data_IF_811650143595
#
_entry.id   IF_811650143595
#
_cell.length_a   1.000
_cell.length_b   1.000
_cell.length_c   1.000
_cell.angle_alpha   90.00
_cell.angle_beta   90.00
_cell.angle_gamma   90.00
#
_symmetry.space_group_name_H-M   'P 1'
#
loop_
_entity.id
_entity.type
_entity.pdbx_description
1 polymer ?
#
# COMPACT_ATOMS: atom_id res chain seq x y z
N UNK A 1 -45.33 36.16 13.93
CA UNK A 1 -45.39 34.12 13.01
C UNK A 1 -43.94 34.30 12.38
N UNK A 2 -43.59 35.43 11.21
CA UNK A 2 -42.83 35.07 10.34
C UNK A 2 -41.13 35.18 10.99
N UNK A 3 -41.12 35.78 11.98
CA UNK A 3 -39.76 36.15 12.66
C UNK A 3 -39.81 34.61 13.76
N UNK A 4 -40.73 34.16 14.05
CA UNK A 4 -40.43 33.12 14.89
C UNK A 4 -40.20 32.05 13.90
N UNK A 5 -40.81 31.62 12.91
CA UNK A 5 -40.15 30.64 12.10
C UNK A 5 -38.99 30.44 11.25
N UNK A 6 -38.58 31.90 11.20
CA UNK A 6 -36.78 31.96 11.26
C UNK A 6 -36.44 31.26 11.88
N UNK A 7 -36.29 31.77 13.11
CA UNK A 7 -35.92 31.47 14.54
C UNK A 7 -35.43 30.21 14.40
N UNK A 8 -36.92 29.61 14.28
CA UNK A 8 -37.31 27.95 14.33
C UNK A 8 -36.42 27.17 12.99
N UNK A 9 -36.41 27.50 11.93
CA UNK A 9 -35.68 26.82 11.17
C UNK A 9 -33.76 27.60 11.49
N UNK A 10 -33.53 28.68 11.81
CA UNK A 10 -32.22 28.71 12.38
C UNK A 10 -31.65 27.91 13.53
N UNK A 11 -32.65 27.16 14.37
CA UNK A 11 -32.02 26.80 15.07
C UNK A 11 -31.99 25.18 14.85
N UNK A 12 -33.17 24.55 14.26
CA UNK A 12 -32.82 23.05 13.30
C UNK A 12 -31.79 22.98 12.65
N UNK A 13 -31.17 23.95 11.69
CA UNK A 13 -29.70 23.93 11.09
C UNK A 13 -28.48 23.88 11.61
N UNK A 14 -28.55 24.76 13.09
CA UNK A 14 -27.54 24.50 14.18
C UNK A 14 -27.57 22.87 14.72
N UNK A 15 -28.94 22.26 15.23
CA UNK A 15 -29.29 21.41 15.74
C UNK A 15 -28.30 20.22 14.38
N UNK A 16 -28.58 20.14 13.24
CA UNK A 16 -27.90 19.35 12.35
C UNK A 16 -26.65 19.38 12.01
N UNK A 17 -26.14 20.52 12.04
CA UNK A 17 -24.82 20.51 12.21
C UNK A 17 -23.77 19.38 13.43
N UNK A 18 -24.33 19.81 14.52
CA UNK A 18 -24.16 19.29 15.78
C UNK A 18 -24.27 17.89 15.59
N UNK A 19 -25.59 17.35 15.30
CA UNK A 19 -25.41 16.10 14.90
C UNK A 19 -24.29 15.10 13.76
N UNK A 20 -24.52 16.33 12.94
CA UNK A 20 -23.08 15.99 11.69
C UNK A 20 -21.68 15.80 12.57
N UNK A 21 -21.43 17.08 13.12
CA UNK A 21 -20.20 17.13 13.65
C UNK A 21 -20.14 15.78 14.60
N UNK A 22 -20.82 15.55 15.29
CA UNK A 22 -20.34 14.25 16.70
C UNK A 22 -20.45 12.30 15.60
N UNK A 23 -21.75 12.55 14.65
CA UNK A 23 -21.38 11.40 13.98
C UNK A 23 -20.39 11.16 12.96
N UNK A 24 -19.88 12.24 12.01
CA UNK A 24 -18.63 11.75 11.05
C UNK A 24 -17.37 12.61 11.56
N UNK A 25 -17.09 13.28 12.51
CA UNK A 25 -15.87 13.82 13.08
C UNK A 25 -15.39 13.54 14.47
N UNK A 26 -16.77 12.98 14.90
CA UNK A 26 -16.14 12.28 16.53
C UNK A 26 -16.03 10.62 16.05
N UNK A 27 -14.94 10.13 15.61
CA UNK A 27 -14.75 8.36 15.62
C UNK A 27 -14.54 8.06 16.85
N UNK A 28 -15.26 6.95 17.03
CA UNK A 28 -14.21 6.14 18.60
C UNK A 28 -12.89 5.87 18.43
N UNK A 29 -12.06 7.11 18.71
CA UNK A 29 -10.36 6.47 19.49
C UNK A 29 -10.42 5.54 20.70
N UNK A 30 -10.87 4.31 20.50
CA UNK A 30 -11.15 3.81 21.87
C UNK A 30 -9.90 2.69 21.51
N UNK A 31 -8.98 3.13 21.40
CA UNK A 31 -7.79 2.23 21.44
C UNK A 31 -6.99 2.61 22.88
N UNK A 32 -6.90 2.15 23.93
CA UNK A 32 -6.13 2.48 24.79
C UNK A 32 -4.67 1.78 24.38
N UNK A 33 -3.67 2.60 24.07
CA UNK A 33 -2.57 2.59 24.03
C UNK A 33 -1.78 1.69 25.48
N UNK A 34 -1.84 0.57 25.64
CA UNK A 34 -0.82 -0.01 26.88
C UNK A 34 0.47 -0.36 26.47
N UNK A 35 1.65 0.68 26.42
CA UNK A 35 2.93 0.24 26.26
C UNK A 35 3.35 -1.02 27.02
N UNK A 36 3.26 -2.32 27.01
CA UNK A 36 3.81 -3.26 27.42
C UNK A 36 4.78 -3.85 26.43
N UNK A 37 6.05 -3.15 26.13
CA UNK A 37 7.39 -3.53 26.13
C UNK A 37 7.61 -4.99 27.28
N UNK A 38 7.46 -5.45 26.27
CA UNK A 38 8.30 -7.05 26.73
C UNK A 38 9.13 -8.03 25.61
N UNK A 39 10.25 -7.90 24.82
CA UNK A 39 11.02 -9.10 24.19
C UNK A 39 10.69 -10.46 24.56
N UNK A 40 10.16 -11.22 24.20
CA UNK A 40 10.99 -12.48 24.19
C UNK A 40 10.36 -13.37 23.00
N UNK A 41 11.51 -13.96 22.47
CA UNK A 41 11.31 -15.08 21.73
C UNK A 41 10.50 -16.33 21.39
N UNK A 42 9.75 -16.57 20.34
CA UNK A 42 9.54 -17.84 19.90
C UNK A 42 8.31 -18.65 20.04
N UNK A 43 7.10 -18.27 19.14
CA UNK A 43 6.43 -19.90 19.17
C UNK A 43 4.92 -19.18 18.44
N UNK A 44 4.91 -19.61 16.90
CA UNK A 44 3.34 -19.58 16.40
C UNK A 44 2.14 -18.96 17.16
N UNK A 45 2.26 -17.57 17.06
CA UNK A 45 0.73 -17.30 16.89
C UNK A 45 0.55 -16.57 16.12
N UNK A 46 -0.68 -17.36 14.90
CA UNK A 46 -0.57 -16.53 13.59
C UNK A 46 -0.83 -15.18 13.69
N UNK A 47 0.34 -14.74 13.04
CA UNK A 47 1.07 -13.18 13.03
C UNK A 47 -0.24 -12.64 11.71
N UNK A 48 -1.51 -11.76 12.98
CA UNK A 48 -2.11 -10.70 11.93
C UNK A 48 -1.14 -9.82 11.75
N UNK A 49 -0.44 -10.11 10.48
CA UNK A 49 0.55 -9.33 9.76
C UNK A 49 -0.34 -8.29 9.31
N UNK A 50 0.17 -6.96 9.23
CA UNK A 50 -0.44 -5.92 9.49
C UNK A 50 -0.50 -5.31 7.94
N UNK A 51 -1.70 -5.68 7.44
CA UNK A 51 -2.61 -5.64 6.23
C UNK A 51 -2.17 -4.49 5.39
N UNK A 52 -1.54 -3.82 4.44
CA UNK A 52 -1.03 -2.49 4.26
C UNK A 52 -1.97 -2.48 2.55
N UNK A 53 -2.58 -1.47 2.45
CA UNK A 53 -3.75 -1.33 1.72
C UNK A 53 -2.45 -0.22 0.57
N UNK A 54 -2.85 0.06 -1.10
CA UNK A 54 -2.28 0.60 -1.94
C UNK A 54 -0.52 0.99 -1.64
N UNK A 55 0.29 0.15 -1.40
CA UNK A 55 1.65 -0.15 -0.64
C UNK A 55 1.56 0.63 -2.06
N UNK A 56 3.19 1.57 -2.03
CA UNK A 56 4.05 1.99 -3.21
C UNK A 56 5.51 2.70 -2.65
N UNK A 57 5.86 1.92 -3.51
CA UNK A 57 7.67 2.35 -3.17
C UNK A 57 7.52 2.60 -4.49
N UNK A 58 8.88 4.15 -4.56
CA UNK A 58 9.39 4.71 -5.96
C UNK A 58 10.88 4.33 -5.50
N UNK A 59 11.55 4.18 -6.75
CA UNK A 59 13.09 4.15 -6.10
C UNK A 59 14.03 5.23 -7.46
N UNK A 60 14.85 6.21 -6.84
CA UNK A 60 15.61 6.20 -8.00
C UNK A 60 16.49 5.58 -8.17
N UNK A 61 16.91 5.27 -9.38
CA UNK A 61 18.36 4.10 -9.74
C UNK A 61 19.40 4.91 -9.91
N UNK A 62 20.36 4.44 -10.59
CA UNK A 62 21.38 4.79 -11.37
C UNK A 62 20.96 5.12 -12.89
N UNK A 63 21.84 5.94 -13.41
CA UNK A 63 21.29 6.72 -14.85
C UNK A 63 20.61 7.17 -15.09
N UNK A 64 19.80 8.18 -14.31
CA UNK A 64 18.36 8.65 -14.34
C UNK A 64 17.06 7.25 -14.43
N UNK A 65 17.27 6.57 -14.48
CA UNK A 65 16.25 5.13 -14.19
C UNK A 65 15.53 5.03 -13.37
N UNK A 66 14.19 5.00 -13.28
CA UNK A 66 13.25 5.09 -11.99
C UNK A 66 12.51 3.72 -11.80
N UNK A 67 12.33 3.00 -11.37
CA UNK A 67 11.75 1.97 -10.76
C UNK A 67 10.49 2.00 -9.39
N UNK A 68 9.15 1.84 -10.10
CA UNK A 68 8.04 1.93 -9.18
C UNK A 68 7.27 0.90 -9.06
N UNK A 69 6.90 0.40 -8.04
CA UNK A 69 5.92 -1.14 -7.92
C UNK A 69 5.00 -0.67 -6.68
N UNK A 70 3.61 -0.97 -7.27
CA UNK A 70 2.71 -0.93 -6.25
C UNK A 70 1.79 -2.14 -6.21
N UNK A 71 0.97 -2.32 -5.15
CA UNK A 71 0.21 -3.34 -4.87
C UNK A 71 -0.65 -2.84 -4.12
N UNK A 72 -2.05 -3.37 -4.16
CA UNK A 72 -3.06 -3.05 -3.87
C UNK A 72 -3.55 -3.45 -1.99
N UNK A 73 -2.80 -4.79 -1.76
CA UNK A 73 -2.94 -5.83 -0.53
C UNK A 73 -1.51 -5.92 -0.22
N UNK A 74 -0.84 -5.77 0.63
CA UNK A 74 0.67 -5.89 0.76
C UNK A 74 0.47 -6.46 2.86
N UNK A 75 1.75 -7.06 2.89
CA UNK A 75 2.06 -8.17 4.36
C UNK A 75 3.68 -7.80 4.44
N UNK A 76 3.78 -6.86 5.22
CA UNK A 76 5.49 -6.84 5.78
C UNK A 76 5.94 -7.88 6.65
N UNK A 77 7.29 -8.73 6.52
CA UNK A 77 7.61 -9.79 7.13
C UNK A 77 9.29 -9.55 7.09
N UNK A 78 10.14 -10.06 7.71
CA UNK A 78 11.39 -9.87 8.18
C UNK A 78 11.72 -11.61 7.81
N UNK A 79 12.84 -11.54 6.63
CA UNK A 79 13.89 -12.49 6.72
C UNK A 79 15.11 -12.14 6.73
N UNK A 80 16.29 -12.67 7.79
CA UNK A 80 17.61 -12.70 7.83
C UNK A 80 17.71 -10.72 8.39
N UNK A 81 16.41 -10.35 8.82
CA UNK A 81 17.29 -8.68 9.24
C UNK A 81 16.51 -8.14 7.52
N UNK A 82 16.10 -8.71 6.58
CA UNK A 82 16.27 -7.83 5.84
C UNK A 82 14.31 -8.20 5.60
N UNK A 83 13.54 -6.65 5.23
CA UNK A 83 12.68 -6.41 5.19
C UNK A 83 11.60 -6.94 4.08
N UNK A 84 10.70 -7.96 3.91
CA UNK A 84 10.84 -8.11 2.98
C UNK A 84 8.79 -7.98 2.73
N UNK A 85 8.55 -7.97 1.55
CA UNK A 85 6.90 -7.62 1.39
C UNK A 85 6.02 -8.88 0.61
N UNK A 86 5.27 -9.17 0.93
CA UNK A 86 4.00 -10.10 0.20
C UNK A 86 3.42 -9.03 -0.50
N UNK A 87 3.04 -9.18 -1.70
CA UNK A 87 2.54 -7.86 -2.48
C UNK A 87 1.23 -8.86 -3.47
N UNK A 88 0.08 -8.11 -3.24
CA UNK A 88 -1.07 -8.82 -4.64
C UNK A 88 -1.71 -7.71 -4.99
N UNK A 89 -2.12 -8.34 -6.16
CA UNK A 89 -1.88 -7.27 -7.29
C UNK A 89 -0.96 -6.81 -7.57
N UNK A 90 -0.12 -6.43 -8.13
CA UNK A 90 0.97 -5.93 -8.48
C UNK A 90 1.42 -5.35 -9.78
N UNK A 91 1.56 -4.21 -9.74
CA UNK A 91 2.14 -3.45 -10.72
C UNK A 91 3.53 -2.77 -10.74
N UNK A 92 4.75 -3.17 -11.64
CA UNK A 92 5.80 -2.38 -11.24
C UNK A 92 5.98 -1.61 -12.68
N UNK A 93 6.79 -0.68 -12.56
CA UNK A 93 7.34 0.39 -13.99
C UNK A 93 8.54 0.94 -14.00
N UNK A 94 9.48 0.53 -14.63
CA UNK A 94 10.77 1.00 -15.27
C UNK A 94 10.78 1.64 -15.86
N UNK A 95 11.07 3.05 -16.00
CA UNK A 95 11.32 3.99 -16.64
C UNK A 95 12.77 4.45 -16.55
N UNK A 96 13.27 4.04 -18.19
CA UNK A 96 15.20 4.73 -18.52
C UNK A 96 15.09 6.04 -18.65
N UNK A 97 16.24 6.21 -19.12
CA UNK A 97 16.70 7.56 -19.24
C UNK A 97 16.01 8.33 -20.78
N UNK A 98 15.79 7.29 -21.57
CA UNK A 98 14.99 7.56 -22.84
C UNK A 98 13.39 8.02 -22.71
N UNK A 99 12.87 7.70 -21.67
CA UNK A 99 11.45 7.66 -21.03
C UNK A 99 10.97 6.57 -21.57
N UNK A 100 11.18 5.21 -22.38
CA UNK A 100 10.61 4.17 -22.65
C UNK A 100 10.40 3.48 -21.34
N UNK A 101 9.13 2.70 -21.15
CA UNK A 101 8.51 2.69 -20.07
C UNK A 101 8.43 0.40 -20.19
N UNK A 102 9.19 0.28 -19.31
CA UNK A 102 8.60 -1.02 -19.84
C UNK A 102 7.52 -1.16 -18.44
N UNK A 103 6.48 -2.38 -18.29
CA UNK A 103 5.58 -2.07 -17.35
C UNK A 103 5.43 -4.12 -16.85
N UNK A 104 5.37 -4.10 -15.58
CA UNK A 104 5.18 -5.60 -15.19
C UNK A 104 3.65 -5.31 -14.68
N UNK A 105 2.87 -6.42 -14.58
CA UNK A 105 2.06 -7.03 -13.80
C UNK A 105 2.32 -8.76 -13.43
N UNK A 106 1.89 -8.30 -12.22
CA UNK A 106 1.08 -9.96 -11.75
C UNK A 106 0.33 -10.14 -10.69
N UNK A 107 -0.11 -11.40 -10.17
CA UNK A 107 -1.35 -11.18 -9.14
C UNK A 107 -0.52 -11.25 -7.94
N UNK A 108 0.65 -11.80 -7.95
CA UNK A 108 1.25 -11.67 -6.51
C UNK A 108 2.99 -10.98 -6.93
N UNK A 109 3.67 -10.43 -5.80
CA UNK A 109 5.16 -10.43 -6.06
C UNK A 109 5.74 -10.80 -4.32
N UNK A 110 6.97 -10.85 -4.16
CA UNK A 110 7.68 -10.65 -2.85
C UNK A 110 8.79 -9.52 -3.29
N UNK A 111 8.92 -8.73 -2.75
CA UNK A 111 9.54 -7.30 -2.13
C UNK A 111 10.46 -7.50 -1.47
N UNK A 112 12.13 -7.15 -1.81
CA UNK A 112 12.75 -6.92 -0.98
C UNK A 112 13.30 -5.37 -0.82
N UNK A 113 12.83 -5.05 0.18
CA UNK A 113 13.73 -3.70 0.38
C UNK A 113 14.71 -3.14 0.82
N UNK A 114 15.48 -4.15 1.11
CA UNK A 114 16.95 -4.02 1.14
C UNK A 114 17.72 -3.98 -0.58
N UNK A 115 17.54 -4.96 -1.16
CA UNK A 115 17.89 -5.36 -2.44
C UNK A 115 17.23 -4.49 -3.67
N UNK A 116 15.81 -4.20 -3.52
CA UNK A 116 15.12 -4.16 -3.89
C UNK A 116 14.57 -5.14 -5.25
N UNK A 117 15.26 -6.25 -4.87
CA UNK A 117 14.82 -7.32 -6.08
C UNK A 117 13.30 -7.70 -5.87
N UNK A 118 12.74 -8.12 -6.74
CA UNK A 118 11.09 -8.58 -6.93
C UNK A 118 10.89 -9.88 -7.51
N UNK A 119 9.74 -10.71 -7.12
CA UNK A 119 10.29 -12.16 -7.49
C UNK A 119 8.34 -12.02 -8.07
N UNK A 120 7.94 -11.65 -8.97
CA UNK A 120 7.14 -11.80 -9.38
C UNK A 120 6.37 -13.37 -9.87
N UNK A 121 5.33 -13.68 -9.26
CA UNK A 121 4.41 -14.63 -9.88
C UNK A 121 3.03 -14.87 -9.93
N UNK A 122 2.70 -15.94 -10.63
CA UNK A 122 0.67 -15.66 -10.91
C UNK A 122 0.96 -14.84 -12.07
N UNK A 123 0.19 -15.14 -13.46
CA UNK A 123 -0.27 -13.87 -14.17
C UNK A 123 0.63 -13.22 -14.50
N UNK A 124 2.14 -13.66 -14.37
CA UNK A 124 2.56 -12.08 -15.40
C UNK A 124 2.43 -11.67 -16.26
N UNK A 125 2.59 -10.16 -16.86
CA UNK A 125 2.49 -9.91 -18.21
C UNK A 125 3.61 -8.42 -17.93
N UNK A 126 4.40 -8.67 -18.79
CA UNK A 126 5.12 -7.58 -19.28
C UNK A 126 4.77 -6.90 -20.81
N UNK A 127 4.73 -5.80 -20.42
CA UNK A 127 4.79 -4.88 -22.27
C UNK A 127 5.77 -4.07 -21.91
N UNK A 128 6.48 -4.16 -22.97
CA UNK A 128 7.42 -2.90 -23.45
C UNK A 128 7.00 -2.64 -24.63
N UNK A 129 7.09 -1.43 -25.28
CA UNK A 129 6.38 -0.84 -26.21
C UNK A 129 5.38 -1.19 -27.02
N UNK A 130 5.71 -2.16 -27.94
CA UNK A 130 3.83 -3.10 -28.83
C UNK A 130 4.16 -4.21 -28.36
N UNK A 131 5.15 -4.72 -27.66
CA UNK A 131 5.79 -6.29 -26.98
C UNK A 131 5.09 -6.77 -25.95
N UNK A 132 4.26 -7.41 -25.71
CA UNK A 132 3.55 -8.49 -24.86
C UNK A 132 4.35 -9.76 -24.52
N UNK A 133 5.04 -10.19 -23.32
CA UNK A 133 5.45 -11.32 -22.89
C UNK A 133 4.94 -11.73 -21.71
N UNK A 134 4.13 -13.15 -21.42
CA UNK A 134 3.29 -13.64 -20.93
C UNK A 134 4.17 -14.78 -19.77
N UNK A 135 4.45 -14.76 -18.52
CA UNK A 135 5.09 -15.42 -17.84
C UNK A 135 4.34 -15.96 -16.16
N UNK A 136 4.67 -17.34 -15.51
CA UNK A 136 3.77 -17.45 -14.65
C UNK A 136 4.59 -17.53 -13.51
N UNK A 137 5.81 -16.71 -13.78
CA UNK A 137 7.21 -16.42 -12.98
C UNK A 137 7.85 -15.62 -13.78
N UNK A 138 8.64 -14.73 -12.82
CA UNK A 138 9.93 -13.74 -13.18
C UNK A 138 10.89 -13.18 -12.13
N UNK A 139 11.87 -13.38 -12.13
CA UNK A 139 12.89 -12.91 -11.08
C UNK A 139 13.69 -11.47 -11.84
N UNK A 140 13.26 -10.29 -11.07
CA UNK A 140 13.95 -9.28 -11.40
C UNK A 140 14.76 -8.93 -10.25
N UNK A 141 16.01 -9.08 -10.21
CA UNK A 141 17.20 -8.61 -9.88
C UNK A 141 18.21 -7.57 -9.82
N UNK A 142 18.37 -6.91 -8.82
CA UNK A 142 19.09 -5.00 -9.13
C UNK A 142 20.50 -5.67 -8.69
N UNK A 143 20.51 -6.44 -7.62
CA UNK A 143 22.15 -6.35 -6.84
C UNK A 143 23.00 -8.16 -7.50
N UNK A 144 23.89 -7.87 -7.92
CA UNK A 144 24.21 -9.16 -8.48
C UNK A 144 25.62 -9.41 -7.82
#
# INVERSE_FOLDING_TARGET
MKKVIQILLFLITIIIIIIFYQKYFISEQNTEIKESVNQTQSQSESSKNNLIKNLRYDLNLQDNTKYMIIANESEIFYDKDAEMVNMTNVKAKFIDANNDELVIRADKAIFNSATYNTDFNQNVIITYQDNTILSENLDLNFIN
#
